data_IF_344897547508
#
_entry.id   IF_344897547508
#
_cell.length_a   1.000
_cell.length_b   1.000
_cell.length_c   1.000
_cell.angle_alpha   90.00
_cell.angle_beta   90.00
_cell.angle_gamma   90.00
#
_symmetry.space_group_name_H-M   'P 1'
#
loop_
_entity.id
_entity.type
_entity.pdbx_description
1 polymer ?
#
# COMPACT_ATOMS: atom_id res chain seq x y z
N UNK A 1 -1.29 -22.13 -6.21
CA UNK A 1 0.06 -23.06 -5.91
C UNK A 1 1.10 -22.37 -6.61
N UNK A 2 1.53 -22.21 -7.85
CA UNK A 2 2.38 -21.00 -8.29
C UNK A 2 2.61 -20.59 -7.39
N UNK A 3 1.87 -19.13 -7.30
CA UNK A 3 2.02 -17.62 -6.89
C UNK A 3 2.57 -17.50 -5.35
N UNK A 4 1.70 -18.48 -4.83
CA UNK A 4 2.01 -18.44 -3.28
C UNK A 4 3.25 -19.28 -3.23
N UNK A 5 3.94 -20.18 -3.60
CA UNK A 5 4.76 -20.67 -3.06
C UNK A 5 6.05 -19.34 -4.00
N UNK A 6 5.65 -19.03 -5.10
CA UNK A 6 6.85 -18.77 -5.79
C UNK A 6 7.31 -17.68 -4.27
N UNK A 7 6.19 -16.59 -4.24
CA UNK A 7 6.25 -15.42 -3.62
C UNK A 7 6.67 -15.46 -2.12
N UNK A 8 6.66 -16.87 -1.46
CA UNK A 8 7.33 -17.43 -0.07
C UNK A 8 8.43 -17.70 -0.03
N UNK A 9 9.08 -18.80 -1.36
CA UNK A 9 10.03 -18.97 -1.16
C UNK A 9 11.24 -17.94 -1.82
N UNK A 10 11.11 -17.02 -2.68
CA UNK A 10 12.27 -15.70 -2.92
C UNK A 10 12.01 -14.73 -1.92
N UNK A 11 11.07 -14.69 -0.91
CA UNK A 11 10.79 -13.36 -0.33
C UNK A 11 12.15 -14.30 1.56
N UNK A 12 11.85 -15.58 1.10
CA UNK A 12 12.66 -16.18 2.20
C UNK A 12 14.33 -15.73 1.92
N UNK A 13 14.33 -16.48 0.52
CA UNK A 13 15.91 -16.66 -0.15
C UNK A 13 16.42 -15.44 -0.06
N UNK A 14 15.31 -14.11 -0.69
CA UNK A 14 16.73 -12.79 -0.34
C UNK A 14 16.82 -12.67 0.81
N UNK A 15 15.77 -12.25 1.63
CA UNK A 15 15.93 -11.88 2.85
C UNK A 15 17.24 -12.56 4.07
N UNK A 16 16.92 -14.26 3.94
CA UNK A 16 18.14 -15.17 4.43
C UNK A 16 19.62 -14.89 3.72
N UNK A 17 19.48 -14.76 2.49
CA UNK A 17 20.50 -14.36 1.61
C UNK A 17 21.16 -13.19 2.30
N UNK A 18 20.42 -12.23 1.96
CA UNK A 18 20.97 -10.60 2.47
C UNK A 18 21.57 -10.65 3.72
N UNK A 19 20.99 -11.29 4.67
CA UNK A 19 21.45 -11.07 6.12
C UNK A 19 22.75 -11.70 5.96
N UNK A 20 22.89 -13.01 5.69
CA UNK A 20 24.34 -14.00 5.69
C UNK A 20 25.20 -13.09 4.89
N UNK A 21 25.38 -12.11 4.05
CA UNK A 21 26.14 -11.28 3.20
C UNK A 21 26.52 -9.90 3.87
N UNK A 22 25.82 -9.80 5.24
CA UNK A 22 25.94 -8.81 6.15
C UNK A 22 25.01 -7.45 5.48
N UNK A 23 24.19 -7.61 4.66
CA UNK A 23 23.26 -6.52 4.74
C UNK A 23 22.20 -6.15 5.82
N UNK A 24 22.28 -5.06 5.84
CA UNK A 24 21.54 -4.15 7.20
C UNK A 24 20.48 -3.20 6.95
N UNK A 25 20.26 -3.52 5.64
CA UNK A 25 18.83 -2.74 5.46
C UNK A 25 18.17 -3.50 4.39
N UNK A 26 16.98 -3.97 4.04
CA UNK A 26 15.88 -4.78 3.13
C UNK A 26 14.81 -3.84 2.60
N UNK A 27 14.85 -2.96 1.54
CA UNK A 27 13.35 -2.46 1.59
C UNK A 27 12.72 -3.85 0.42
N UNK A 28 11.53 -4.21 0.76
CA UNK A 28 10.59 -4.96 -0.56
C UNK A 28 9.33 -4.43 -0.61
N UNK A 29 8.61 -4.59 -1.63
CA UNK A 29 7.28 -4.41 -2.42
C UNK A 29 6.35 -5.38 -1.31
N UNK A 30 5.88 -5.11 -0.53
CA UNK A 30 4.44 -5.79 0.11
C UNK A 30 3.20 -4.67 -0.76
N UNK A 31 2.19 -5.41 -0.49
CA UNK A 31 1.02 -4.76 -0.73
C UNK A 31 -0.41 -4.44 -0.18
N UNK A 32 -0.68 -3.69 -0.78
CA UNK A 32 -2.61 -2.60 0.06
C UNK A 32 -3.11 -4.03 0.16
N UNK A 33 -3.42 -5.42 -0.45
CA UNK A 33 -3.83 -6.57 -0.61
C UNK A 33 -3.85 -7.46 0.89
N UNK A 34 -2.70 -6.90 1.40
CA UNK A 34 -3.30 -7.56 2.78
C UNK A 34 -4.27 -6.91 3.73
N UNK A 35 -4.74 -5.85 3.14
CA UNK A 35 -5.64 -4.63 4.32
C UNK A 35 -6.93 -5.45 4.07
N UNK A 36 -7.53 -6.42 3.31
CA UNK A 36 -8.35 -6.64 3.13
C UNK A 36 -9.11 -6.71 1.92
N UNK A 37 -8.43 -6.01 0.88
CA UNK A 37 -8.58 -5.93 -0.57
C UNK A 37 -9.47 -7.50 -1.78
N UNK A 38 -10.01 -7.49 -2.51
CA UNK A 38 -10.70 -6.32 -2.95
C UNK A 38 -11.82 -6.63 -1.78
N UNK A 39 -12.10 -4.66 -1.77
CA UNK A 39 -13.24 -4.10 -1.18
C UNK A 39 -14.41 -4.65 -2.61
N UNK A 40 -15.80 -4.27 -1.68
CA UNK A 40 -17.07 -4.25 -2.26
C UNK A 40 -18.10 -4.13 -1.27
N UNK A 41 -19.18 -3.66 -1.47
CA UNK A 41 -20.73 -3.45 -0.20
C UNK A 41 -20.70 -4.86 0.17
N UNK A 42 -20.36 -6.13 -0.07
CA UNK A 42 -20.45 -6.71 0.90
C UNK A 42 -19.03 -7.51 1.41
N UNK A 43 -17.85 -7.08 1.17
CA UNK A 43 -16.67 -6.92 1.94
C UNK A 43 -16.11 -5.60 2.09
N UNK A 44 -16.65 -5.00 2.84
CA UNK A 44 -16.23 -3.56 3.05
C UNK A 44 -15.26 -3.00 3.54
N UNK A 45 -14.29 -2.25 3.74
CA UNK A 45 -12.98 -1.85 4.88
C UNK A 45 -13.86 -1.77 6.24
N UNK A 46 -13.07 -1.46 6.93
CA UNK A 46 -13.43 -1.60 8.04
C UNK A 46 -13.28 0.02 8.77
N UNK A 47 -12.71 0.08 8.22
CA UNK A 47 -12.83 2.28 7.96
C UNK A 47 -12.09 2.37 7.25
N UNK A 48 -12.19 4.44 6.96
CA UNK A 48 -11.31 5.19 6.09
C UNK A 48 -11.25 6.67 6.91
N UNK A 49 -10.28 6.93 6.49
CA UNK A 49 -8.46 6.02 5.42
C UNK A 49 -7.97 5.02 6.54
N UNK A 50 -7.88 4.38 5.61
CA UNK A 50 -7.09 3.08 5.99
C UNK A 50 -5.52 3.14 5.67
N UNK A 51 -5.18 2.67 7.83
CA UNK A 51 -3.64 3.30 7.61
C UNK A 51 -3.21 1.59 7.87
N UNK A 52 -2.14 1.45 8.51
CA UNK A 52 -1.47 0.34 9.08
C UNK A 52 -1.69 -0.37 10.04
N UNK A 53 -2.83 -0.05 10.94
CA UNK A 53 -3.56 -0.03 12.15
C UNK A 53 -4.57 -1.19 11.22
N UNK A 54 -5.13 -1.21 10.25
CA UNK A 54 -6.17 -1.65 9.91
C UNK A 54 -5.64 -3.05 9.71
N UNK A 55 -7.15 -3.89 9.94
CA UNK A 55 -6.86 -5.27 10.24
C UNK A 55 -6.04 -6.17 8.84
N UNK A 56 -5.20 -7.08 9.08
CA UNK A 56 -4.91 -7.75 8.40
C UNK A 56 -6.07 -9.30 7.90
N UNK A 57 -6.77 -8.89 6.50
CA UNK A 57 -7.28 -9.80 5.98
C UNK A 57 -7.15 -10.00 4.33
N UNK A 58 -6.14 -11.15 3.99
CA UNK A 58 -5.71 -11.33 3.10
C UNK A 58 -6.81 -12.19 2.44
N UNK A 59 -7.07 -11.98 0.68
CA UNK A 59 -8.37 -12.48 0.34
C UNK A 59 -8.27 -13.45 -0.54
N UNK A 60 -6.68 -13.65 -0.75
CA UNK A 60 -5.92 -14.58 -1.84
C UNK A 60 -4.66 -14.93 -1.21
N UNK A 61 -4.37 -16.14 -2.25
CA UNK A 61 -3.29 -16.93 -2.17
C UNK A 61 -1.80 -15.38 -2.51
N UNK A 62 -2.63 -14.50 -3.42
CA UNK A 62 -1.41 -13.88 -3.24
C UNK A 62 -1.44 -12.88 -2.08
N UNK A 63 -2.59 -12.37 -1.58
CA UNK A 63 -2.43 -11.11 -0.57
C UNK A 63 -1.86 -12.38 0.69
N UNK A 64 -2.05 -13.08 0.71
CA UNK A 64 -1.33 -14.55 2.00
C UNK A 64 -0.25 -14.37 2.08
N UNK A 65 0.49 -14.66 0.66
CA UNK A 65 1.98 -14.62 0.64
C UNK A 65 2.69 -13.62 0.68
N UNK A 66 2.05 -12.13 0.51
CA UNK A 66 2.67 -10.79 1.12
C UNK A 66 2.10 -10.59 2.63
N UNK A 67 1.76 -10.73 3.05
CA UNK A 67 1.27 -10.52 4.56
C UNK A 67 2.47 -11.38 5.32
N UNK A 68 2.75 -13.28 5.08
CA UNK A 68 3.25 -14.06 5.38
C UNK A 68 4.80 -13.50 5.52
N UNK A 69 4.84 -12.66 4.33
CA UNK A 69 6.16 -11.99 4.13
C UNK A 69 6.23 -10.50 5.18
N UNK A 70 5.81 -10.03 5.48
CA UNK A 70 5.65 -8.88 6.53
C UNK A 70 5.82 -10.07 7.64
N UNK A 71 5.50 -11.26 8.45
CA UNK A 71 5.27 -11.60 9.33
C UNK A 71 7.24 -12.56 9.25
N UNK A 72 7.16 -12.59 8.55
CA UNK A 72 9.04 -13.25 7.84
C UNK A 72 9.95 -12.38 8.38
N UNK A 73 9.37 -11.10 7.89
CA UNK A 73 10.38 -10.07 7.78
C UNK A 73 10.90 -9.85 9.33
N UNK A 74 9.59 -9.50 10.33
CA UNK A 74 9.30 -9.42 11.80
C UNK A 74 10.28 -10.27 12.81
N UNK A 75 9.80 -11.46 12.38
CA UNK A 75 10.64 -12.93 12.71
C UNK A 75 12.33 -12.48 12.24
N UNK A 76 12.81 -12.60 11.36
CA UNK A 76 14.35 -12.62 10.87
C UNK A 76 14.76 -11.24 11.28
N UNK A 77 13.93 -9.93 11.45
CA UNK A 77 14.18 -8.78 12.09
C UNK A 77 14.61 -9.23 13.83
N UNK A 78 13.83 -10.03 14.44
CA UNK A 78 14.01 -10.70 15.70
C UNK A 78 15.37 -11.33 15.94
N UNK A 79 15.50 -12.21 15.12
CA UNK A 79 16.87 -12.96 15.08
C UNK A 79 18.26 -12.46 14.42
N UNK A 80 17.88 -11.33 13.94
CA UNK A 80 19.51 -10.46 13.51
C UNK A 80 19.24 -8.71 13.65
N UNK A 81 19.24 -8.84 15.01
CA UNK A 81 18.47 -7.28 16.06
C UNK A 81 19.21 -6.09 15.06
N UNK A 82 19.87 -6.02 14.74
CA UNK A 82 20.69 -5.04 13.83
C UNK A 82 20.36 -5.18 12.61
N UNK A 83 19.63 -5.34 12.28
CA UNK A 83 19.14 -5.32 10.53
C UNK A 83 17.63 -4.17 10.88
N UNK A 84 16.99 -3.78 9.35
CA UNK A 84 16.22 -2.68 9.42
C UNK A 84 15.05 -3.37 7.85
N UNK A 85 13.91 -3.81 8.31
CA UNK A 85 13.15 -4.42 6.96
C UNK A 85 12.18 -3.20 7.25
N UNK A 86 12.09 -2.90 5.78
CA UNK A 86 10.90 -1.98 5.65
C UNK A 86 9.90 -2.10 4.15
N UNK A 87 8.82 -2.70 4.73
CA UNK A 87 7.91 -3.42 3.38
C UNK A 87 6.86 -2.00 3.45
N UNK A 88 6.74 -2.13 1.55
CA UNK A 88 6.06 -1.07 1.23
C UNK A 88 4.45 -2.25 0.43
N UNK A 89 3.90 -1.23 1.39
CA UNK A 89 2.42 -1.89 0.86
C UNK A 89 2.08 -0.70 -0.44
N UNK A 90 2.54 -1.24 -1.38
CA UNK A 90 2.46 -0.47 -2.86
C UNK A 90 0.87 -0.40 -3.21
N UNK A 91 0.20 0.33 -3.62
CA UNK A 91 -0.86 0.95 -4.44
C UNK A 91 -1.14 0.39 -5.57
N UNK A 92 -2.26 0.39 -6.18
CA UNK A 92 -2.28 0.22 -7.94
C UNK A 92 -1.62 1.39 -8.28
N UNK A 93 -0.29 0.64 -8.89
CA UNK A 93 0.69 1.24 -9.11
C UNK A 93 -0.03 1.71 -10.75
N UNK A 94 0.36 2.74 -11.25
CA UNK A 94 0.12 3.29 -12.66
C UNK A 94 1.49 4.15 -13.41
N UNK A 95 1.60 3.58 -14.48
CA UNK A 95 2.66 4.51 -15.65
C UNK A 95 1.49 5.83 -16.19
N UNK A 96 2.39 6.80 -16.32
CA UNK A 96 1.67 7.96 -17.27
C UNK A 96 1.19 7.72 -18.26
N UNK A 97 1.25 6.76 -19.16
CA UNK A 97 -0.06 6.47 -19.82
C UNK A 97 -0.99 6.11 -19.44
N UNK A 98 -1.10 4.86 -18.32
CA UNK A 98 -2.29 4.63 -17.80
C UNK A 98 -3.21 6.46 -17.14
N UNK A 99 -2.93 6.92 -17.22
CA UNK A 99 -3.87 7.98 -16.75
C UNK A 99 -4.99 8.00 -17.33
N UNK A 100 -4.45 8.05 -19.38
CA UNK A 100 -5.65 7.67 -20.09
C UNK A 100 -6.87 7.19 -19.44
N UNK A 101 -6.88 6.26 -19.16
CA UNK A 101 -7.86 5.62 -18.49
C UNK A 101 -8.64 6.37 -17.54
N UNK A 102 -7.83 6.80 -16.87
CA UNK A 102 -9.06 7.53 -15.53
C UNK A 102 -10.29 8.38 -16.01
N UNK A 103 -10.52 8.51 -17.27
CA UNK A 103 -11.56 9.61 -17.81
C UNK A 103 -12.85 8.62 -18.00
N UNK A 104 -12.33 6.52 -18.07
CA UNK A 104 -13.25 5.94 -18.25
C UNK A 104 -14.41 5.71 -17.60
N UNK A 105 -13.13 5.97 -15.98
CA UNK A 105 -13.72 5.15 -14.76
C UNK A 105 -15.20 6.24 -13.65
N UNK A 106 -14.71 7.83 -14.66
CA UNK A 106 -15.83 8.80 -13.95
C UNK A 106 -16.92 9.08 -13.86
N UNK A 107 -17.72 7.75 -14.46
CA UNK A 107 -19.19 7.55 -14.69
C UNK A 107 -19.76 6.41 -13.75
N UNK A 108 -19.01 5.77 -13.43
CA UNK A 108 -19.06 4.56 -12.11
C UNK A 108 -17.98 4.12 -10.84
N UNK A 109 -18.41 4.91 -10.20
CA UNK A 109 -17.31 4.45 -9.37
C UNK A 109 -17.09 3.13 -8.35
N UNK A 110 -17.91 1.97 -9.17
CA UNK A 110 -17.70 0.78 -8.47
C UNK A 110 -16.90 -0.12 -9.72
N UNK A 111 -16.17 0.83 -11.06
CA UNK A 111 -14.55 -0.06 -11.24
C UNK A 111 -13.95 0.07 -10.89
N UNK A 112 -13.56 1.04 -9.40
CA UNK A 112 -12.65 1.62 -8.49
C UNK A 112 -12.56 1.22 -7.21
N UNK A 113 -13.99 0.83 -6.77
CA UNK A 113 -13.99 0.31 -5.69
C UNK A 113 -12.94 -0.49 -4.90
N UNK A 114 -12.74 -1.16 -5.28
CA UNK A 114 -11.66 -2.49 -4.90
C UNK A 114 -10.68 -2.08 -3.97
N UNK A 115 -10.42 -1.03 -4.06
CA UNK A 115 -9.06 -0.37 -3.05
C UNK A 115 -9.37 0.93 -2.69
N UNK A 116 -10.44 1.39 -2.54
CA UNK A 116 -11.13 2.77 -2.39
C UNK A 116 -10.83 4.15 -3.11
N UNK A 117 -10.28 3.66 -4.77
CA UNK A 117 -9.95 4.44 -5.59
C UNK A 117 -8.50 5.18 -5.58
N UNK A 118 -7.70 4.40 -4.79
CA UNK A 118 -6.22 4.72 -4.75
C UNK A 118 -6.03 4.07 -5.55
N UNK A 119 -4.39 4.84 -5.79
CA UNK A 119 -3.31 4.41 -6.99
C UNK A 119 -2.15 4.78 -6.49
N UNK A 120 -0.46 4.40 -7.47
CA UNK A 120 0.16 5.53 -7.06
C UNK A 120 0.92 5.49 -8.12
N UNK A 121 1.37 6.83 -8.36
CA UNK A 121 2.43 6.88 -9.68
C UNK A 121 3.87 6.24 -9.59
N UNK A 122 3.99 5.39 -10.87
CA UNK A 122 5.35 4.70 -10.98
C UNK A 122 6.69 5.48 -10.11
N UNK A 123 7.01 6.73 -10.51
CA UNK A 123 8.05 7.78 -10.24
C UNK A 123 7.83 7.72 -8.71
N UNK A 124 6.66 7.85 -8.30
CA UNK A 124 6.55 8.22 -6.59
C UNK A 124 6.59 6.74 -5.78
N UNK A 125 6.36 5.89 -6.08
CA UNK A 125 6.70 4.40 -6.18
C UNK A 125 8.26 4.48 -5.97
N UNK A 126 9.19 4.91 -7.16
CA UNK A 126 10.48 4.57 -6.83
C UNK A 126 10.94 6.17 -5.76
N UNK A 127 10.78 6.83 -5.56
CA UNK A 127 10.21 7.83 -4.53
C UNK A 127 10.51 7.35 -3.33
N UNK A 128 9.44 6.11 -2.62
CA UNK A 128 9.19 5.36 -1.58
C UNK A 128 10.26 5.10 -1.90
N UNK A 129 10.73 3.76 -2.76
CA UNK A 129 12.03 2.95 -2.54
C UNK A 129 13.08 3.33 -1.75
N UNK A 130 13.15 4.71 -2.66
CA UNK A 130 14.61 5.33 -2.47
C UNK A 130 14.96 6.37 -1.19
N UNK A 131 13.45 6.93 -0.77
CA UNK A 131 13.54 6.92 0.75
C UNK A 131 13.69 6.01 2.15
N UNK A 132 13.00 5.24 2.07
CA UNK A 132 13.52 3.15 2.90
C UNK A 132 14.25 3.31 2.73
N UNK A 133 15.01 3.30 1.82
CA UNK A 133 16.90 2.42 2.08
C UNK A 133 17.70 3.52 3.00
N UNK A 134 16.64 4.70 3.17
CA UNK A 134 17.66 6.53 4.11
C UNK A 134 17.09 6.32 5.01
N UNK A 135 15.85 5.65 6.09
CA UNK A 135 15.86 5.71 7.15
C UNK A 135 16.47 5.67 7.99
N UNK A 136 16.22 6.18 9.47
CA UNK A 136 16.97 6.14 10.91
C UNK A 136 16.21 6.07 11.78
N UNK A 137 16.10 4.19 11.56
CA UNK A 137 15.80 3.19 12.46
C UNK A 137 16.40 2.28 12.07
N UNK A 138 16.23 1.23 13.02
CA UNK A 138 16.43 -0.10 12.89
C UNK A 138 15.40 -0.79 13.93
N UNK A 139 14.76 -2.13 13.12
CA UNK A 139 13.51 -2.44 12.87
C UNK A 139 13.27 -3.24 11.77
N UNK A 140 11.57 -3.44 12.04
CA UNK A 140 11.11 -3.75 11.13
C UNK A 140 9.43 -2.35 11.22
N UNK A 141 9.13 -2.53 9.72
CA UNK A 141 8.08 -1.14 9.48
C UNK A 141 7.48 -1.68 8.37
N UNK A 142 6.00 -1.36 8.04
CA UNK A 142 5.56 -1.57 7.15
C UNK A 142 4.40 -0.41 6.70
N UNK A 143 4.31 0.33 5.15
CA UNK A 143 3.89 1.44 5.18
C UNK A 143 3.10 1.37 3.77
N UNK A 144 2.18 2.48 3.88
CA UNK A 144 0.95 2.10 2.56
C UNK A 144 1.51 3.22 1.68
N UNK A 145 1.95 2.72 0.59
CA UNK A 145 2.43 4.04 -0.47
C UNK A 145 1.00 3.96 -1.71
N UNK A 146 0.71 5.24 -1.68
CA UNK A 146 -0.01 5.74 -2.15
C UNK A 146 -0.22 6.87 -3.25
N UNK A 147 -0.55 7.70 -3.82
CA UNK A 147 -1.13 9.14 -4.09
C UNK A 147 -1.49 9.64 -2.94
N UNK A 148 -1.12 11.31 -3.21
CA UNK A 148 -2.13 11.90 -2.32
C UNK A 148 -4.08 12.30 -2.69
N UNK A 149 -4.23 11.84 -3.79
CA UNK A 149 -5.63 11.61 -4.58
C UNK A 149 -6.24 10.24 -4.78
N UNK A 150 -6.86 10.53 -5.09
CA UNK A 150 -8.13 9.48 -5.83
C UNK A 150 -7.81 8.98 -6.84
N UNK A 151 -8.11 8.58 -8.20
CA UNK A 151 -8.31 8.33 -9.43
C UNK A 151 -9.94 8.90 -10.22
N UNK A 152 -10.84 9.55 -9.24
CA UNK A 152 -11.88 9.99 -9.21
C UNK A 152 -11.75 11.29 -9.19
N UNK A 153 -12.55 12.05 -10.05
CA UNK A 153 -12.78 14.08 -9.85
C UNK A 153 -13.59 13.94 -9.09
N UNK A 154 -14.76 13.22 -8.50
CA UNK A 154 -15.63 13.41 -7.48
C UNK A 154 -14.81 13.00 -6.22
N UNK A 155 -15.37 13.87 -5.22
CA UNK A 155 -14.98 14.04 -3.44
C UNK A 155 -15.04 12.44 -2.60
N UNK A 156 -14.24 12.02 -2.44
CA UNK A 156 -13.72 10.84 -1.79
C UNK A 156 -14.28 10.90 -0.42
N UNK A 157 -14.84 11.55 -0.16
CA UNK A 157 -16.53 11.71 1.30
C UNK A 157 -17.08 11.39 0.44
N UNK A 158 -18.11 11.57 -0.46
CA UNK A 158 -18.95 11.10 -1.25
C UNK A 158 -19.39 9.84 -1.98
N UNK A 159 -17.98 9.49 -2.82
CA UNK A 159 -17.70 8.12 -3.33
C UNK A 159 -17.74 7.28 -2.48
N UNK A 160 -17.53 7.53 -1.02
CA UNK A 160 -17.44 6.41 0.21
C UNK A 160 -19.30 6.29 0.91
N UNK A 161 -19.33 7.54 0.57
CA UNK A 161 -21.40 8.06 1.06
C UNK A 161 -22.48 6.64 -0.19
N UNK A 162 -21.49 6.95 -1.42
CA UNK A 162 -22.19 6.37 -2.23
C UNK A 162 -22.08 4.75 -2.75
N UNK A 163 -21.08 4.52 -1.76
CA UNK A 163 -20.59 3.13 -2.38
C UNK A 163 -20.77 2.43 -1.01
N UNK A 164 -20.23 2.83 0.27
CA UNK A 164 -19.74 2.58 1.68
C UNK A 164 -20.61 3.18 2.40
N UNK A 165 -21.68 3.64 2.60
CA UNK A 165 -22.50 4.58 3.30
C UNK A 165 -22.18 3.85 4.92
N UNK A 166 -22.16 2.65 5.64
CA UNK A 166 -21.82 2.21 6.46
C UNK A 166 -20.12 2.55 7.22
N UNK A 167 -19.80 2.20 6.45
CA UNK A 167 -17.84 2.31 6.90
C UNK A 167 -17.97 3.69 7.36
N UNK A 168 -16.88 3.64 8.86
CA UNK A 168 -16.74 4.75 9.76
C UNK A 168 -15.11 5.48 9.13
N UNK A 169 -15.70 6.86 9.09
CA UNK A 169 -14.55 7.85 9.28
C UNK A 169 -13.53 7.90 10.22
N UNK A 170 -12.40 7.59 10.31
CA UNK A 170 -11.79 8.30 11.72
C UNK A 170 -11.26 9.48 11.97
N UNK A 171 -11.53 10.27 10.48
CA UNK A 171 -11.60 11.97 10.71
C UNK A 171 -12.02 12.31 9.64
N UNK A 172 -12.56 13.51 9.21
CA UNK A 172 -12.22 14.26 7.87
C UNK A 172 -11.96 14.06 6.91
N UNK A 173 -12.21 13.88 5.51
CA UNK A 173 -11.51 13.86 4.76
C UNK A 173 -12.01 14.65 3.59
N UNK A 174 -11.05 15.29 2.92
CA UNK A 174 -10.77 16.70 2.11
C UNK A 174 -10.97 16.78 0.85
N UNK A 175 -12.14 16.84 0.16
CA UNK A 175 -11.85 16.98 -1.71
C UNK A 175 -11.67 15.75 -1.76
N UNK A 176 -10.62 15.40 -2.88
CA UNK A 176 -10.36 14.15 -3.45
C UNK A 176 -9.53 13.51 -2.59
N UNK A 177 -8.40 13.33 -1.33
CA UNK A 177 -8.08 13.07 -0.60
C UNK A 177 -7.85 11.17 -0.35
N UNK A 178 -6.88 10.67 -0.59
CA UNK A 178 -6.47 9.51 -0.72
C UNK A 178 -7.48 8.69 0.23
N UNK A 179 -8.14 7.83 0.46
CA UNK A 179 -8.70 7.29 1.28
C UNK A 179 -7.93 5.54 1.96
N UNK A 180 -6.19 5.35 1.08
CA UNK A 180 -5.27 4.61 1.60
C UNK A 180 -4.32 5.52 2.26
N UNK A 181 -4.38 5.88 3.77
CA UNK A 181 -3.62 6.96 4.32
C UNK A 181 -2.11 7.06 4.35
N UNK A 182 -1.47 7.94 3.65
CA UNK A 182 -0.30 8.05 3.73
C UNK A 182 0.74 9.08 4.78
N UNK A 183 0.05 8.93 5.76
CA UNK A 183 0.38 10.09 6.86
C UNK A 183 2.17 9.12 7.84
N UNK A 184 1.48 7.91 7.72
CA UNK A 184 2.76 7.77 8.01
C UNK A 184 3.70 7.21 7.42
N UNK A 185 3.83 7.41 6.02
CA UNK A 185 5.17 6.96 5.02
C UNK A 185 5.27 8.50 4.90
N UNK A 186 4.60 9.90 5.21
CA UNK A 186 4.81 11.06 5.02
C UNK A 186 6.11 11.08 6.71
N UNK A 187 5.14 11.00 7.60
CA UNK A 187 6.14 11.46 8.67
C UNK A 187 7.53 10.49 9.13
N UNK A 188 7.61 8.95 8.75
CA UNK A 188 8.87 8.08 9.00
C UNK A 188 9.45 8.33 7.79
N UNK A 189 9.18 7.93 6.47
CA UNK A 189 10.13 7.95 5.31
C UNK A 189 10.23 9.33 5.05
N UNK A 190 9.58 10.37 5.34
CA UNK A 190 9.56 11.74 4.11
C UNK A 190 8.64 11.65 2.91
N UNK A 191 8.06 10.56 2.92
CA UNK A 191 7.38 10.44 1.41
C UNK A 191 6.22 11.41 1.16
N UNK A 192 6.40 11.62 -0.22
CA UNK A 192 5.51 13.05 -0.52
C UNK A 192 5.08 12.40 -2.05
N UNK A 193 4.03 12.08 -2.56
CA UNK A 193 3.83 12.16 -3.50
C UNK A 193 4.17 13.17 -4.74
N UNK A 194 4.57 13.35 -5.67
CA UNK A 194 4.56 14.40 -6.85
C UNK A 194 4.06 14.32 -8.10
N UNK A 195 3.36 13.67 -8.67
CA UNK A 195 2.85 13.42 -9.74
C UNK A 195 1.68 12.91 -9.29
N UNK A 196 0.29 13.69 -9.19
CA UNK A 196 -0.96 14.09 -8.75
C UNK A 196 -2.10 13.37 -10.20
N UNK A 197 -2.94 13.27 -10.27
CA UNK A 197 -3.93 13.05 -11.16
C UNK A 197 -4.98 14.15 -11.20
N UNK A 198 -5.06 15.15 -12.82
CA UNK A 198 -5.27 16.49 -12.40
C UNK A 198 -4.75 17.64 -12.48
N UNK A 199 -3.13 17.45 -11.83
CA UNK A 199 -2.20 18.75 -11.90
C UNK A 199 -1.24 17.85 -13.02
N UNK A 200 -1.25 18.15 -14.46
CA UNK A 200 -0.21 18.46 -15.70
C UNK A 200 0.43 19.62 -15.49
#
# INVERSE_FOLDING_TARGET
DVIFRNNVMTTYNVFDGAIRVGVKRIVWASSETTLGLPFSPSNPPSYVPIDEDHPMRPESAYSLSKDLGEEMARQMQRWNPETTFVGLRLSNVMEPSDYERFSSWQNDPHLKEWNCWGYIDARDCAQAVRKALHVDFVGTDHFIIANADTVMEQESAELMKSVFPDVQFKREIKGRETLLSIDKARHVLGYEPEFNFGRI
#
